data_IF_012470626917
#
_entry.id   IF_012470626917
#
_cell.length_a   1.000
_cell.length_b   1.000
_cell.length_c   1.000
_cell.angle_alpha   90.00
_cell.angle_beta   90.00
_cell.angle_gamma   90.00
#
_symmetry.space_group_name_H-M   'P 1'
#
loop_
_entity.id
_entity.type
_entity.pdbx_description
1 polymer ?
#
# COMPACT_ATOMS: atom_id res chain seq x y z
N UNK A 1 -19.42 -33.20 -7.30
CA UNK A 1 -19.39 -32.47 -6.02
C UNK A 1 -18.39 -31.90 -6.53
N UNK A 2 -18.42 -30.44 -6.80
CA UNK A 2 -17.44 -29.63 -6.84
C UNK A 2 -16.15 -29.36 -6.01
N UNK A 3 -14.98 -30.06 -6.06
CA UNK A 3 -13.84 -29.49 -5.33
C UNK A 3 -13.74 -28.28 -4.89
N UNK A 4 -13.68 -28.22 -3.59
CA UNK A 4 -13.70 -26.98 -3.12
C UNK A 4 -12.06 -26.41 -3.31
N UNK A 5 -11.66 -25.39 -4.11
CA UNK A 5 -10.71 -24.84 -4.40
C UNK A 5 -9.48 -25.22 -3.10
N UNK A 6 -8.20 -25.55 -3.47
CA UNK A 6 -7.04 -25.79 -2.76
C UNK A 6 -6.82 -24.76 -2.02
N UNK A 7 -6.86 -24.51 -0.94
CA UNK A 7 -6.30 -22.81 0.03
C UNK A 7 -4.95 -22.82 -0.91
N UNK A 8 -4.95 -21.57 -1.48
CA UNK A 8 -3.54 -21.28 -2.17
C UNK A 8 -2.48 -21.14 -1.56
N UNK A 9 -1.30 -21.61 -1.88
CA UNK A 9 -0.09 -21.29 -0.52
C UNK A 9 0.30 -19.57 -0.40
N UNK A 10 1.06 -19.39 0.31
CA UNK A 10 1.08 -18.27 1.02
C UNK A 10 1.83 -17.74 -0.31
N UNK A 11 3.09 -18.45 -1.34
CA UNK A 11 3.49 -17.40 -2.40
C UNK A 11 2.38 -17.18 -3.24
N UNK A 12 1.18 -18.27 -3.50
CA UNK A 12 0.79 -18.24 -4.96
C UNK A 12 -0.12 -17.26 -4.49
N UNK A 13 -0.90 -16.64 -3.10
CA UNK A 13 -1.27 -15.34 -2.87
C UNK A 13 -0.95 -14.32 -2.91
N UNK A 14 0.47 -14.34 -2.64
CA UNK A 14 1.37 -13.07 -2.73
C UNK A 14 1.41 -12.74 -4.46
N UNK A 15 1.19 -13.55 -5.23
CA UNK A 15 1.72 -13.83 -6.76
C UNK A 15 0.55 -13.48 -7.52
N UNK A 16 -0.52 -13.97 -6.98
CA UNK A 16 -1.85 -13.11 -7.41
C UNK A 16 -2.12 -11.87 -6.80
N UNK A 17 -2.29 -11.66 -5.71
CA UNK A 17 -1.84 -9.79 -5.18
C UNK A 17 -1.37 -9.01 -5.76
N UNK A 18 -0.34 -9.49 -6.57
CA UNK A 18 0.90 -8.83 -7.09
C UNK A 18 0.71 -8.43 -8.39
N UNK A 19 -0.22 -9.31 -8.98
CA UNK A 19 -0.71 -8.99 -10.52
C UNK A 19 -1.58 -8.23 -10.59
N UNK A 20 -3.05 -8.35 -9.76
CA UNK A 20 -3.85 -7.85 -9.25
C UNK A 20 -3.30 -6.21 -9.39
N UNK A 21 -2.53 -5.96 -8.72
CA UNK A 21 -1.77 -4.73 -7.68
C UNK A 21 -1.17 -3.75 -9.18
N UNK A 22 -0.43 -4.55 -10.03
CA UNK A 22 0.02 -4.36 -11.05
C UNK A 22 -0.91 -3.57 -11.86
N UNK A 23 -1.96 -4.46 -12.06
CA UNK A 23 -2.94 -3.98 -13.11
C UNK A 23 -4.00 -3.23 -12.89
N UNK A 24 -4.50 -2.82 -11.42
CA UNK A 24 -5.65 -2.47 -11.30
C UNK A 24 -4.76 -1.06 -9.90
N UNK A 25 -3.69 -1.46 -9.53
CA UNK A 25 -3.15 -0.83 -8.65
C UNK A 25 -3.68 1.04 -8.77
N UNK A 26 -3.80 1.69 -7.79
CA UNK A 26 -4.16 3.05 -8.33
C UNK A 26 -3.84 4.38 -7.54
N UNK A 27 -3.90 3.27 -5.62
CA UNK A 27 -3.27 4.47 -4.68
C UNK A 27 -2.22 3.79 -4.28
N UNK A 28 -2.08 4.94 -3.68
CA UNK A 28 0.24 5.14 -3.04
C UNK A 28 -0.07 4.11 -1.96
N UNK A 29 -1.18 3.47 -1.43
CA UNK A 29 -0.87 2.21 -0.39
C UNK A 29 -1.51 1.05 -1.37
N UNK A 30 -1.22 1.01 -2.84
CA UNK A 30 -2.29 -0.62 -3.24
C UNK A 30 -1.06 -1.74 -3.37
N UNK A 31 0.67 -1.31 -3.44
CA UNK A 31 1.50 -1.99 -3.20
C UNK A 31 1.80 -2.03 -2.14
N UNK A 32 1.44 -1.70 -0.75
CA UNK A 32 1.97 -2.28 0.21
C UNK A 32 0.97 -3.05 1.24
N UNK A 33 -0.21 -3.52 0.18
CA UNK A 33 -0.58 -4.78 1.05
C UNK A 33 0.28 -6.06 0.93
N UNK A 34 1.17 -6.03 -0.43
CA UNK A 34 2.10 -6.85 -0.69
C UNK A 34 2.85 -7.26 0.75
N UNK A 35 2.91 -6.40 1.12
CA UNK A 35 3.53 -6.32 3.05
C UNK A 35 3.81 -7.57 3.96
N UNK A 36 4.74 -8.07 4.52
CA UNK A 36 3.83 -8.52 5.74
C UNK A 36 3.35 -8.35 6.45
N UNK A 37 2.53 -8.65 6.95
CA UNK A 37 1.53 -8.67 8.08
C UNK A 37 0.56 -8.28 7.43
N UNK A 38 0.02 -8.38 6.64
CA UNK A 38 -1.29 -7.93 5.61
C UNK A 38 -2.01 -9.05 5.19
N UNK A 39 -3.08 -9.55 5.92
CA UNK A 39 -4.01 -10.63 5.26
C UNK A 39 -4.89 -9.96 3.69
N UNK A 40 -4.52 -11.08 3.26
CA UNK A 40 -5.24 -10.48 1.89
C UNK A 40 -6.50 -11.69 1.81
N UNK A 41 -7.70 -10.67 1.36
CA UNK A 41 -9.22 -11.06 0.79
C UNK A 41 -9.03 -11.20 -0.74
N UNK A 42 -9.45 -12.27 -1.26
CA UNK A 42 -9.78 -12.22 -2.80
C UNK A 42 -11.18 -12.43 -2.98
N UNK A 43 -11.85 -11.09 -4.16
CA UNK A 43 -13.12 -11.42 -4.56
C UNK A 43 -13.58 -13.00 -4.95
N UNK A 44 -14.58 -13.56 -4.62
CA UNK A 44 -14.78 -14.67 -5.28
C UNK A 44 -15.57 -14.13 -6.80
N UNK A 45 -15.87 -13.44 -7.08
CA UNK A 45 -16.64 -12.51 -7.91
C UNK A 45 -15.81 -12.08 -9.23
N UNK A 46 -15.02 -11.44 -8.76
CA UNK A 46 -14.29 -10.19 -8.85
C UNK A 46 -12.51 -10.58 -9.62
N UNK A 47 -11.75 -10.37 -10.10
CA UNK A 47 -10.50 -9.93 -10.09
C UNK A 47 -10.17 -8.71 -9.42
N UNK A 48 -9.86 -8.97 -8.02
CA UNK A 48 -10.30 -8.06 -6.92
C UNK A 48 -9.39 -8.73 -5.08
N UNK A 49 -8.10 -7.90 -5.13
CA UNK A 49 -7.74 -8.64 -3.39
C UNK A 49 -8.14 -6.54 -2.82
N UNK A 50 -8.14 -7.49 -1.40
CA UNK A 50 -8.60 -6.15 0.12
C UNK A 50 -7.12 -6.75 0.85
N UNK A 51 -6.33 -5.77 1.19
CA UNK A 51 -5.27 -5.55 2.27
C UNK A 51 -5.80 -5.32 3.42
N UNK A 52 -5.61 -5.93 4.11
CA UNK A 52 -6.28 -5.49 5.58
C UNK A 52 -5.48 -6.26 6.90
N UNK A 53 -5.97 -5.77 7.74
CA UNK A 53 -5.82 -6.95 9.10
C UNK A 53 -7.12 -6.55 10.22
N UNK A 54 -7.01 -7.74 10.62
CA UNK A 54 -8.05 -7.63 11.74
C UNK A 54 -7.58 -7.42 13.25
N UNK A 55 -8.22 -6.52 14.13
CA UNK A 55 -7.85 -6.09 15.65
C UNK A 55 -9.45 -5.72 16.08
N UNK A 56 -9.75 -6.52 17.25
CA UNK A 56 -11.04 -5.86 18.38
C UNK A 56 -12.10 -6.18 16.63
N UNK A 57 -12.28 -7.34 16.16
CA UNK A 57 -13.96 -7.34 15.48
C UNK A 57 -13.78 -5.77 14.30
N UNK A 58 -12.56 -5.39 14.35
CA UNK A 58 -12.48 -4.44 13.14
C UNK A 58 -11.66 -4.94 11.83
N UNK A 59 -11.91 -4.97 10.80
CA UNK A 59 -11.51 -5.34 9.53
C UNK A 59 -10.99 -4.09 8.98
N UNK A 60 -9.45 -3.51 9.22
CA UNK A 60 -8.89 -2.60 9.06
C UNK A 60 -8.05 -2.42 7.31
N UNK A 61 -8.74 -1.84 6.71
CA UNK A 61 -8.35 -2.05 4.99
C UNK A 61 -7.18 -1.00 4.82
N UNK A 62 -6.04 -1.51 3.99
CA UNK A 62 -5.05 -0.69 3.68
C UNK A 62 -5.71 0.18 2.59
N UNK A 63 -5.97 1.37 2.12
CA UNK A 63 -7.01 1.83 1.22
C UNK A 63 -7.72 1.40 0.85
N UNK A 64 -8.03 0.92 -0.45
CA UNK A 64 -9.23 0.73 -1.13
C UNK A 64 -9.08 -0.56 -1.69
N UNK A 65 -9.94 -1.61 -1.68
CA UNK A 65 -10.16 -2.03 -2.98
C UNK A 65 -9.25 -2.32 -3.93
N UNK A 66 -8.48 -3.26 -4.72
CA UNK A 66 -7.69 -3.56 -5.94
C UNK A 66 -8.20 -4.19 -6.99
N UNK A 67 -9.12 -3.76 -7.66
CA UNK A 67 -10.09 -4.23 -8.53
C UNK A 67 -10.09 -2.74 -9.85
N UNK A 68 -10.49 -3.30 -10.69
CA UNK A 68 -11.28 -2.79 -11.60
C UNK A 68 -12.27 -1.48 -11.29
N UNK A 69 -11.94 0.07 -11.22
CA UNK A 69 -13.40 0.69 -10.85
C UNK A 69 -14.41 0.47 -11.53
N UNK A 70 -14.59 -0.30 -12.15
CA UNK A 70 -16.37 -0.16 -12.46
C UNK A 70 -17.32 -1.84 -11.74
N UNK A 71 -16.10 -2.36 -11.37
CA UNK A 71 -16.27 -3.14 -10.09
C UNK A 71 -16.17 -2.88 -8.60
N UNK A 72 -16.01 -1.73 -8.46
CA UNK A 72 -15.09 -0.94 -6.82
C UNK A 72 -16.44 -1.16 -5.89
N UNK A 73 -18.05 -0.91 -6.19
CA UNK A 73 -18.72 -1.07 -5.87
C UNK A 73 -19.37 -2.52 -5.39
N UNK A 74 -19.41 -3.47 -5.84
CA UNK A 74 -20.05 -5.05 -6.34
C UNK A 74 -18.83 -5.51 -4.94
N UNK A 75 -17.73 -5.06 -5.04
CA UNK A 75 -16.41 -5.79 -4.49
C UNK A 75 -16.38 -5.52 -3.00
N UNK A 76 -16.65 -4.19 -2.48
CA UNK A 76 -17.06 -3.87 -1.60
C UNK A 76 -17.98 -3.94 -0.72
N UNK A 77 -19.47 -4.55 -1.64
CA UNK A 77 -20.53 -5.11 -0.97
C UNK A 77 -20.12 -6.44 -0.86
N UNK A 78 -19.34 -7.35 -1.12
CA UNK A 78 -19.37 -8.41 -1.06
C UNK A 78 -17.88 -8.70 0.23
N UNK A 79 -16.92 -8.10 0.28
CA UNK A 79 -16.15 -7.52 1.25
C UNK A 79 -16.99 -7.56 2.91
N UNK A 80 -17.45 -6.03 2.34
CA UNK A 80 -18.72 -5.74 3.72
C UNK A 80 -19.96 -6.79 4.47
N UNK A 81 -19.98 -7.72 3.67
CA UNK A 81 -21.50 -8.84 3.57
C UNK A 81 -20.40 -10.15 4.26
N UNK A 82 -19.44 -10.60 4.17
CA UNK A 82 -18.43 -11.29 4.38
C UNK A 82 -17.88 -10.93 5.97
N UNK A 83 -17.81 -9.69 6.33
CA UNK A 83 -17.41 -8.92 7.37
C UNK A 83 -18.30 -9.00 8.70
N UNK A 84 -19.54 -8.69 7.81
CA UNK A 84 -20.68 -8.80 8.59
C UNK A 84 -20.94 -9.92 9.27
N UNK A 85 -21.01 -11.26 8.14
CA UNK A 85 -21.52 -12.69 8.66
C UNK A 85 -20.49 -13.12 9.64
N UNK A 86 -19.36 -12.85 9.76
CA UNK A 86 -18.17 -13.20 10.54
C UNK A 86 -18.44 -12.24 11.99
N UNK A 87 -19.24 -11.68 12.03
CA UNK A 87 -19.25 -10.21 13.17
C UNK A 87 -18.25 -9.29 13.07
N UNK A 88 -18.19 -8.92 12.09
CA UNK A 88 -16.92 -8.36 12.04
C UNK A 88 -17.16 -6.58 11.27
N UNK A 89 -16.76 -5.42 11.82
CA UNK A 89 -16.69 -4.24 11.34
C UNK A 89 -15.98 -3.57 10.32
N UNK A 90 -16.06 -2.93 9.15
CA UNK A 90 -15.23 -2.55 8.44
C UNK A 90 -14.72 -1.03 8.18
N UNK A 91 -13.02 -1.02 8.55
CA UNK A 91 -12.78 0.53 8.53
C UNK A 91 -11.33 0.75 6.98
N UNK A 92 -11.90 1.31 6.64
CA UNK A 92 -10.86 1.83 5.24
C UNK A 92 -9.90 2.96 5.99
N UNK A 93 -8.74 2.64 6.18
CA UNK A 93 -7.58 3.60 6.40
C UNK A 93 -6.97 4.21 5.13
N UNK A 94 -6.44 5.19 4.55
CA UNK A 94 -6.11 6.19 3.58
C UNK A 94 -7.28 6.11 2.76
N UNK A 95 -8.22 5.86 2.81
CA UNK A 95 -9.63 6.12 1.74
C UNK A 95 -9.47 7.08 1.42
N UNK A 96 -9.01 7.15 0.20
CA UNK A 96 -8.69 8.65 -1.02
C UNK A 96 -9.80 8.46 -2.48
N UNK A 97 -9.41 9.29 -2.81
CA UNK A 97 -9.96 9.00 -4.19
C UNK A 97 -11.40 8.37 -4.53
N UNK A 98 -11.80 7.96 -5.55
CA UNK A 98 -12.79 6.43 -6.33
C UNK A 98 -13.29 5.84 -4.76
N UNK A 99 -12.56 5.63 -3.64
CA UNK A 99 -13.37 4.89 -2.86
C UNK A 99 -14.19 5.96 -1.93
N UNK A 100 -13.42 7.08 -1.45
CA UNK A 100 -13.85 7.94 -0.58
C UNK A 100 -14.96 8.47 -1.51
N UNK A 101 -15.24 8.92 -2.61
CA UNK A 101 -16.18 9.11 -3.14
C UNK A 101 -17.50 8.02 -3.60
N UNK A 102 -17.02 6.93 -3.44
CA UNK A 102 -18.18 6.14 -3.44
C UNK A 102 -19.16 5.65 -1.82
N UNK A 103 -18.07 5.74 -0.85
CA UNK A 103 -18.37 5.73 0.25
C UNK A 103 -19.26 6.59 1.10
N UNK A 104 -18.75 7.73 0.77
CA UNK A 104 -19.83 9.16 1.45
C UNK A 104 -20.57 9.13 0.92
N UNK A 105 -21.19 8.75 -0.28
CA UNK A 105 -22.64 8.31 -0.75
C UNK A 105 -23.38 7.45 -0.01
N UNK A 106 -23.41 6.31 0.63
CA UNK A 106 -23.22 5.29 1.31
C UNK A 106 -23.87 5.58 2.82
N UNK A 107 -24.78 5.00 3.39
CA UNK A 107 -25.36 5.51 4.75
C UNK A 107 -24.38 4.54 5.50
N UNK A 108 -24.30 4.47 6.86
CA UNK A 108 -23.52 3.78 8.20
C UNK A 108 -21.88 4.35 8.18
N UNK A 109 -21.49 5.22 7.07
CA UNK A 109 -20.01 5.56 7.01
C UNK A 109 -19.69 7.01 7.96
N UNK A 110 -18.96 7.39 8.92
CA UNK A 110 -18.27 8.23 9.30
C UNK A 110 -17.02 8.21 8.58
N UNK A 111 -16.71 9.52 8.29
CA UNK A 111 -15.34 10.17 7.30
C UNK A 111 -14.46 11.05 8.02
N UNK A 112 -13.13 10.77 8.88
CA UNK A 112 -12.12 11.73 9.18
C UNK A 112 -10.85 11.59 8.24
N UNK A 113 -11.09 13.21 8.14
CA UNK A 113 -9.76 13.98 7.45
C UNK A 113 -8.37 13.36 8.06
N UNK A 114 -7.33 12.65 7.36
CA UNK A 114 -6.13 12.06 8.31
C UNK A 114 -5.17 13.28 7.31
N UNK A 115 -5.03 13.73 6.32
CA UNK A 115 -4.14 14.89 6.07
C UNK A 115 -4.64 14.83 4.44
N UNK A 116 -3.35 15.58 3.59
CA UNK A 116 -3.41 15.64 2.30
C UNK A 116 -1.70 15.03 1.62
N UNK A 117 -1.84 14.39 0.70
CA UNK A 117 -0.79 13.89 0.44
C UNK A 117 -0.36 14.58 -1.00
N UNK A 118 1.63 14.76 -0.89
CA UNK A 118 1.57 15.52 -2.35
C UNK A 118 1.76 14.80 -3.69
N UNK A 119 1.69 14.83 -4.43
CA UNK A 119 1.72 14.73 -5.77
C UNK A 119 2.54 15.42 -6.66
N UNK A 120 3.63 15.11 -7.36
CA UNK A 120 4.54 15.58 -8.14
C UNK A 120 3.94 15.02 -9.99
N UNK A 121 4.04 15.55 -10.99
CA UNK A 121 3.99 14.84 -12.27
C UNK A 121 5.29 14.72 -13.20
N UNK A 122 6.00 12.95 -12.88
CA UNK A 122 7.45 13.70 -13.04
C UNK A 122 7.91 13.76 -13.94
N UNK A 123 7.09 14.29 -15.49
CA UNK A 123 7.44 14.94 -16.66
C UNK A 123 7.90 16.36 -16.32
N UNK A 124 7.49 16.85 -15.08
CA UNK A 124 7.52 18.25 -14.75
C UNK A 124 8.89 18.46 -13.59
N UNK A 125 9.46 17.54 -13.45
CA UNK A 125 10.55 17.59 -12.05
C UNK A 125 11.60 18.63 -12.86
N UNK A 126 11.98 18.79 -14.13
CA UNK A 126 12.87 19.75 -14.77
C UNK A 126 12.83 21.01 -14.59
N UNK A 127 11.29 21.40 -14.76
CA UNK A 127 10.90 22.85 -14.59
C UNK A 127 10.84 23.10 -13.01
N UNK A 128 10.79 22.13 -12.02
CA UNK A 128 10.52 22.44 -10.87
C UNK A 128 11.68 22.53 -9.92
N UNK A 129 12.52 21.76 -10.92
CA UNK A 129 13.95 22.40 -10.26
C UNK A 129 14.72 23.50 -10.68
N UNK A 130 14.32 23.77 -12.05
CA UNK A 130 14.90 25.11 -12.94
C UNK A 130 14.26 26.49 -11.87
N UNK A 131 13.10 26.44 -11.48
CA UNK A 131 11.80 27.29 -11.10
C UNK A 131 12.50 27.90 -9.12
N UNK A 132 12.99 26.41 -8.70
CA UNK A 132 13.25 26.78 -7.17
C UNK A 132 14.79 27.00 -6.82
N UNK A 133 15.55 27.84 -6.81
CA UNK A 133 16.49 28.36 -5.92
C UNK A 133 17.15 27.41 -5.00
N UNK A 134 15.84 27.45 -3.88
CA UNK A 134 16.35 26.11 -3.06
C UNK A 134 16.57 24.89 -2.87
N UNK A 135 15.90 24.06 -4.19
CA UNK A 135 16.22 23.20 -4.71
C UNK A 135 17.70 22.68 -5.48
N UNK A 136 17.77 23.90 -6.60
CA UNK A 136 19.08 23.51 -6.84
C UNK A 136 19.94 24.09 -6.30
N UNK A 137 19.70 24.81 -5.02
CA UNK A 137 21.10 24.68 -3.84
C UNK A 137 21.08 23.32 -3.31
N UNK A 138 20.12 22.41 -3.23
CA UNK A 138 20.19 20.99 -2.22
C UNK A 138 20.99 20.02 -3.20
N UNK A 139 20.75 20.15 -4.80
CA UNK A 139 21.33 19.19 -5.71
C UNK A 139 22.83 19.39 -5.56
N UNK A 140 23.02 21.33 -6.13
CA UNK A 140 24.72 21.28 -5.52
C UNK A 140 25.20 21.09 -4.44
N UNK A 141 24.65 21.28 -3.35
CA UNK A 141 25.10 20.83 -2.13
C UNK A 141 25.45 19.07 -2.13
N UNK A 142 24.40 18.30 -2.91
CA UNK A 142 24.30 16.86 -3.12
C UNK A 142 25.70 16.67 -3.49
N UNK A 143 26.02 17.11 -4.78
CA UNK A 143 26.94 16.87 -5.39
C UNK A 143 28.36 17.10 -5.41
N UNK A 144 28.69 18.56 -3.97
CA UNK A 144 29.82 18.64 -3.84
C UNK A 144 29.75 17.91 -2.30
N UNK A 145 29.27 17.50 -1.93
CA UNK A 145 29.27 15.92 -1.28
C UNK A 145 29.63 14.84 -1.95
N UNK A 146 30.04 14.54 -3.20
CA UNK A 146 29.72 13.44 -3.81
C UNK A 146 29.05 12.44 -4.06
N UNK A 147 27.59 12.91 -3.57
CA UNK A 147 26.43 11.74 -3.54
C UNK A 147 26.18 11.41 -5.34
N UNK A 148 26.40 10.14 -5.04
CA UNK A 148 25.85 9.48 -6.70
C UNK A 148 24.37 8.83 -6.25
N UNK A 149 24.05 8.46 -7.11
CA UNK A 149 22.70 7.60 -7.22
C UNK A 149 22.67 6.48 -8.33
N UNK A 150 22.42 5.01 -8.43
CA UNK A 150 22.28 3.92 -9.14
C UNK A 150 21.39 3.14 -8.64
N UNK A 151 20.94 2.96 -9.76
CA UNK A 151 19.62 1.86 -9.62
C UNK A 151 20.01 0.08 -9.64
N UNK A 152 19.83 -0.60 -8.65
CA UNK A 152 20.21 -1.93 -8.23
C UNK A 152 19.20 -2.82 -8.29
N UNK A 153 19.39 -4.24 -9.56
CA UNK A 153 18.13 -5.26 -8.79
C UNK A 153 18.14 -5.57 -7.67
N UNK A 154 16.51 -6.05 -7.51
CA UNK A 154 16.18 -6.45 -6.14
C UNK A 154 16.92 -7.25 -5.42
N UNK A 155 17.58 -8.43 -6.34
CA UNK A 155 18.06 -9.78 -5.86
C UNK A 155 19.69 -9.20 -5.18
N UNK A 156 19.95 -7.99 -5.85
CA UNK A 156 21.56 -7.24 -4.99
C UNK A 156 20.89 -6.75 -3.58
N UNK A 157 19.90 -5.88 -3.74
CA UNK A 157 19.67 -5.20 -2.77
C UNK A 157 18.86 -6.16 -1.77
N UNK A 158 18.51 -6.96 -1.58
CA UNK A 158 17.88 -7.90 -0.70
C UNK A 158 18.93 -8.74 -0.01
N UNK A 159 19.96 -9.22 -0.53
CA UNK A 159 21.08 -9.47 -0.01
C UNK A 159 22.15 -8.90 0.02
N UNK A 160 21.95 -7.29 0.24
CA UNK A 160 23.11 -6.65 0.71
C UNK A 160 23.49 -5.98 2.16
N UNK A 161 24.44 -6.37 2.77
CA UNK A 161 24.64 -6.73 4.17
C UNK A 161 24.95 -4.82 4.48
N UNK A 162 25.19 -4.29 3.86
CA UNK A 162 25.41 -2.80 3.88
C UNK A 162 24.00 -1.78 4.08
N UNK A 163 23.47 -2.35 3.49
CA UNK A 163 21.90 -1.92 3.41
C UNK A 163 21.20 -2.23 4.77
N UNK A 164 21.20 -3.42 4.81
CA UNK A 164 20.85 -4.18 6.42
C UNK A 164 21.72 -4.14 7.72
N UNK A 165 23.05 -3.12 7.20
CA UNK A 165 23.39 -2.21 8.70
C UNK A 165 23.13 -0.86 8.33
N UNK A 166 22.82 -0.46 7.98
CA UNK A 166 21.86 1.48 8.01
C UNK A 166 20.68 1.15 8.29
N UNK A 167 19.85 0.01 7.85
CA UNK A 167 18.80 -0.06 8.54
C UNK A 167 18.73 -0.11 9.95
N UNK A 168 19.41 -0.95 10.25
CA UNK A 168 19.56 -1.49 11.90
C UNK A 168 19.97 -0.36 12.83
N UNK A 169 20.92 0.33 11.95
CA UNK A 169 21.84 1.68 12.90
C UNK A 169 20.63 2.54 12.99
N UNK A 170 19.46 2.97 11.59
CA UNK A 170 18.43 4.07 11.85
C UNK A 170 17.60 3.56 12.68
N UNK A 171 17.39 1.83 12.38
CA UNK A 171 15.98 1.72 13.37
C UNK A 171 16.42 2.15 14.99
N UNK A 172 17.71 1.91 15.37
CA UNK A 172 18.69 2.08 17.00
C UNK A 172 18.36 3.38 17.41
N UNK A 173 18.24 4.40 16.20
CA UNK A 173 18.81 5.89 16.55
C UNK A 173 17.19 6.15 16.70
N UNK A 174 15.70 5.41 17.00
CA UNK A 174 14.69 6.05 16.43
C UNK A 174 14.32 5.34 18.24
N UNK A 175 13.61 6.34 19.44
CA UNK A 175 13.00 5.90 21.28
C UNK A 175 11.70 5.41 20.32
N UNK A 176 11.17 5.22 19.48
CA UNK A 176 9.74 4.13 19.60
C UNK A 176 10.24 2.70 18.75
N UNK A 177 9.08 1.70 18.92
CA UNK A 177 9.15 0.35 18.20
C UNK A 177 8.85 0.64 16.51
N UNK A 178 9.13 -0.37 16.25
CA UNK A 178 9.19 -0.11 14.32
C UNK A 178 7.71 -0.24 14.50
N UNK A 179 7.20 0.91 13.70
CA UNK A 179 5.48 1.03 12.67
C UNK A 179 5.56 -0.34 12.24
N UNK A 180 4.21 -0.86 12.01
CA UNK A 180 3.42 -1.90 10.92
C UNK A 180 2.24 -1.57 10.44
N UNK A 181 1.92 -2.56 9.71
CA UNK A 181 0.55 -1.99 8.84
C UNK A 181 0.99 -1.60 7.53
N UNK A 182 0.75 -0.11 7.26
CA UNK A 182 1.37 0.34 5.63
C UNK A 182 2.62 0.65 6.06
N UNK A 183 3.29 0.63 6.81
CA UNK A 183 4.90 0.40 7.10
C UNK A 183 5.49 -0.45 7.34
N UNK A 184 6.06 -1.07 6.58
CA UNK A 184 7.49 -2.24 7.14
C UNK A 184 8.69 -1.50 7.05
N UNK A 185 9.66 -1.77 8.14
CA UNK A 185 10.81 -1.30 7.75
C UNK A 185 11.55 -2.28 7.13
N UNK A 186 10.90 -3.58 6.89
CA UNK A 186 11.82 -4.76 6.03
C UNK A 186 11.13 -5.45 5.13
N UNK A 187 11.14 -4.75 3.76
CA UNK A 187 10.32 -5.83 2.88
C UNK A 187 11.36 -5.70 1.53
N UNK A 188 13.04 -5.87 1.83
CA UNK A 188 13.54 -6.17 0.85
C UNK A 188 14.17 -7.87 1.35
#
# INVERSE_FOLDING_TARGET
MPSLPCPLDTNQKLQRARELVMRYGWNVVSYQILNPGIDLWFSSRHDAVVGYMTRNQVRVVAGAPVCDESHLAAVIEEWESEATAAGETVCYFAAAGRLHELLKRKDGYSTVILGSQPVWHPAEWGQIFAARSTLRAQLSRSRNKGVTVNEWPVERARNNPQLKLILAQWLRSRGLPSLHFLVEPRTL
#
